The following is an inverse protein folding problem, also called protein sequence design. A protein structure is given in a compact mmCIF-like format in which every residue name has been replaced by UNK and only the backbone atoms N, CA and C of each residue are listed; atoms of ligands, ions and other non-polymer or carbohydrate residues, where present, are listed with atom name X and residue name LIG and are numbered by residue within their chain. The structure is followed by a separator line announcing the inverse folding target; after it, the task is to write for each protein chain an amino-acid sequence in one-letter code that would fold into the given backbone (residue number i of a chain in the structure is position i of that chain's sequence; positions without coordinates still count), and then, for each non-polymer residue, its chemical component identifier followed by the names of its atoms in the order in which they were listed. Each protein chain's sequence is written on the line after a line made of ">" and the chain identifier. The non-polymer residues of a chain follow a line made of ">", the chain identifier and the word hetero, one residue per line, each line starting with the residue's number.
data_IF_430113635118
#
_entry.id   IF_430113635118
#
_cell.length_a   1.000
_cell.length_b   1.000
_cell.length_c   1.000
_cell.angle_alpha   90.00
_cell.angle_beta   90.00
_cell.angle_gamma   90.00
#
_symmetry.space_group_name_H-M   'P 1'
#
loop_
_entity.id
_entity.type
_entity.pdbx_description
1 polymer ?
#
# COMPACT_ATOMS: atom_id res chain seq x y z
N UNK A 1 4.03 1.56 -22.23
CA UNK A 1 3.25 1.91 -21.19
C UNK A 1 4.32 1.56 -19.87
N UNK A 2 4.81 2.09 -19.25
CA UNK A 2 5.05 2.34 -17.92
C UNK A 2 4.32 1.14 -16.87
N UNK A 3 4.40 0.38 -16.03
CA UNK A 3 3.58 0.20 -14.75
C UNK A 3 4.44 0.11 -13.85
N UNK A 4 3.93 0.39 -12.74
CA UNK A 4 4.17 0.58 -11.12
C UNK A 4 3.17 0.02 -10.15
N UNK A 5 3.75 -1.21 -9.79
CA UNK A 5 2.95 -1.76 -8.53
C UNK A 5 3.04 -1.18 -7.41
N UNK A 6 1.46 -0.33 -6.82
CA UNK A 6 1.81 0.02 -6.02
C UNK A 6 2.02 -0.90 -4.08
N UNK A 7 2.05 -2.03 -4.28
CA UNK A 7 2.45 -3.22 -3.35
C UNK A 7 2.81 -4.29 -3.39
N UNK A 8 4.08 -4.19 -3.00
CA UNK A 8 4.79 -5.43 -2.98
C UNK A 8 5.54 -5.58 -1.85
N UNK A 9 5.68 -6.84 -1.65
CA UNK A 9 6.16 -7.49 0.04
C UNK A 9 7.67 -7.99 -0.40
N UNK A 10 8.58 -7.50 0.83
CA UNK A 10 9.65 -8.05 0.22
C UNK A 10 10.06 -9.23 1.78
N UNK A 11 11.18 -10.06 2.18
CA UNK A 11 10.78 -10.23 3.02
C UNK A 11 10.70 -11.80 3.60
N UNK A 12 10.46 -12.50 4.92
CA UNK A 12 9.66 -13.67 5.14
C UNK A 12 9.00 -13.18 5.83
N UNK A 13 7.61 -13.41 6.01
CA UNK A 13 6.62 -13.68 7.03
C UNK A 13 6.93 -14.28 8.13
N UNK A 14 7.06 -14.28 9.52
CA UNK A 14 7.12 -14.83 10.49
C UNK A 14 6.12 -15.91 10.63
N UNK A 15 4.97 -15.32 10.16
CA UNK A 15 3.64 -16.05 9.95
C UNK A 15 3.05 -17.11 8.66
N UNK A 16 4.31 -17.86 8.56
CA UNK A 16 4.83 -18.60 7.36
C UNK A 16 4.13 -19.50 6.81
N UNK A 17 3.82 -19.28 5.09
CA UNK A 17 3.22 -19.87 4.31
C UNK A 17 3.66 -21.81 4.75
N UNK A 18 4.85 -21.52 5.74
CA UNK A 18 5.16 -23.12 6.24
C UNK A 18 4.21 -23.73 7.46
N UNK A 19 3.45 -22.86 8.25
CA UNK A 19 2.61 -23.16 9.35
C UNK A 19 1.27 -22.59 8.83
N UNK A 20 1.32 -21.49 7.72
CA UNK A 20 -0.65 -21.49 6.83
C UNK A 20 -1.01 -22.69 6.52
N UNK A 21 -1.79 -23.05 7.03
CA UNK A 21 -2.34 -24.77 6.81
C UNK A 21 -2.49 -25.22 5.18
N UNK A 22 -1.57 -25.36 5.23
CA UNK A 22 -1.74 -25.84 2.91
C UNK A 22 -2.67 -26.43 2.82
N UNK A 23 -3.48 -27.06 3.67
CA UNK A 23 -4.67 -28.24 3.40
C UNK A 23 -6.05 -27.33 3.48
N UNK A 24 -6.02 -25.80 4.37
CA UNK A 24 -6.57 -24.95 3.97
C UNK A 24 -6.98 -24.50 2.81
N UNK A 25 -5.62 -24.18 2.12
CA UNK A 25 -5.41 -23.68 0.55
C UNK A 25 -5.27 -25.02 -0.63
N UNK A 26 -5.66 -25.92 0.11
CA UNK A 26 -5.20 -26.93 -0.71
C UNK A 26 -3.47 -27.34 -1.92
N UNK A 27 -2.90 -26.78 -1.47
CA UNK A 27 -1.88 -26.02 -1.71
C UNK A 27 -0.54 -26.72 -0.58
N UNK A 28 0.40 -27.90 -1.02
CA UNK A 28 1.03 -28.26 -0.62
C UNK A 28 2.66 -27.73 -0.73
N UNK A 29 2.92 -27.17 -1.83
CA UNK A 29 3.73 -26.80 -2.29
C UNK A 29 4.11 -25.22 -0.98
N UNK A 30 5.31 -25.18 -0.75
CA UNK A 30 5.66 -23.55 -0.65
C UNK A 30 5.08 -21.99 -1.26
N UNK A 31 4.23 -21.40 -0.75
CA UNK A 31 3.96 -20.46 -1.41
C UNK A 31 5.00 -19.46 -1.86
N UNK A 32 5.25 -19.07 -3.15
CA UNK A 32 6.48 -18.12 -3.40
C UNK A 32 6.43 -16.77 -2.64
N UNK A 33 7.77 -16.41 -2.22
CA UNK A 33 8.20 -14.89 -1.38
C UNK A 33 9.06 -14.18 -2.28
N UNK A 34 9.27 -13.19 -2.19
CA UNK A 34 10.41 -12.55 -2.03
C UNK A 34 11.47 -12.18 -1.23
N UNK A 35 12.47 -12.46 -0.84
CA UNK A 35 13.01 -12.81 0.26
C UNK A 35 14.11 -11.55 0.47
N UNK A 36 14.94 -11.12 -0.25
CA UNK A 36 15.15 -10.08 -1.20
C UNK A 36 14.99 -9.57 -2.15
N UNK A 37 15.42 -8.12 -2.72
CA UNK A 37 15.31 -7.26 -3.56
C UNK A 37 15.50 -7.93 -5.30
N UNK A 38 16.18 -8.73 -5.46
CA UNK A 38 16.58 -9.66 -6.56
C UNK A 38 15.57 -10.39 -6.70
N UNK A 39 14.40 -11.11 -6.16
CA UNK A 39 13.96 -11.80 -6.28
C UNK A 39 12.60 -11.06 -6.43
N UNK A 40 12.30 -10.12 -6.01
CA UNK A 40 11.14 -9.48 -6.39
C UNK A 40 11.16 -8.68 -8.01
N UNK A 41 12.31 -8.04 -8.16
CA UNK A 41 13.43 -7.52 -9.61
C UNK A 41 12.56 -8.93 -10.16
N UNK A 42 13.13 -9.93 -10.18
CA UNK A 42 12.89 -10.92 -11.29
C UNK A 42 11.64 -11.40 -11.73
N UNK A 43 10.98 -11.32 -10.73
CA UNK A 43 9.36 -11.33 -11.14
C UNK A 43 8.46 -10.00 -11.63
N UNK A 44 9.19 -8.96 -11.56
CA UNK A 44 8.88 -8.07 -11.97
C UNK A 44 9.30 -8.04 -13.21
N UNK A 45 10.36 -7.94 -13.60
CA UNK A 45 10.97 -8.10 -15.16
C UNK A 45 10.37 -9.53 -15.50
N UNK A 46 9.99 -10.31 -15.05
CA UNK A 46 9.22 -11.31 -15.93
C UNK A 46 7.74 -10.94 -16.49
N UNK A 47 7.22 -10.04 -15.27
CA UNK A 47 5.49 -9.39 -15.58
C UNK A 47 6.03 -8.25 -16.08
N UNK A 48 6.92 -7.31 -16.74
CA UNK A 48 6.70 -6.04 -17.54
C UNK A 48 6.63 -5.00 -16.81
N UNK A 49 6.83 -4.91 -15.20
CA UNK A 49 6.76 -4.05 -14.38
C UNK A 49 7.42 -3.57 -14.29
N UNK A 50 7.99 -1.62 -14.17
CA UNK A 50 9.28 -1.05 -14.36
C UNK A 50 9.61 -0.89 -12.74
N UNK A 51 8.92 -0.83 -12.12
CA UNK A 51 9.35 -0.66 -10.55
C UNK A 51 7.88 -0.79 -9.62
N UNK A 52 8.37 -0.95 -8.13
CA UNK A 52 7.38 -1.13 -7.14
C UNK A 52 7.35 -0.59 -6.03
N UNK A 53 6.25 0.11 -5.55
CA UNK A 53 6.42 0.67 -3.81
C UNK A 53 6.00 -0.96 -2.67
N UNK A 54 7.37 -0.83 -2.25
CA UNK A 54 7.63 -1.86 -1.38
C UNK A 54 7.43 -2.06 0.24
N UNK A 55 6.97 -2.96 0.34
CA UNK A 55 7.79 -2.74 2.31
C UNK A 55 8.54 -4.27 2.26
N UNK A 56 8.49 -4.07 3.70
CA UNK A 56 9.33 -5.41 4.62
C UNK A 56 8.24 -6.17 5.40
N UNK A 57 8.35 -7.42 4.96
CA UNK A 57 7.53 -8.26 5.95
C UNK A 57 7.66 -7.96 7.74
N UNK A 58 8.58 -7.92 7.76
CA UNK A 58 9.24 -7.73 9.40
C UNK A 58 8.61 -6.25 10.13
N UNK A 59 8.29 -5.84 9.21
CA UNK A 59 7.50 -4.53 9.60
C UNK A 59 5.63 -4.61 10.38
N UNK A 60 5.59 -5.80 9.71
CA UNK A 60 4.25 -6.27 10.51
C UNK A 60 4.29 -6.99 11.43
N UNK A 61 5.16 -8.39 11.37
CA UNK A 61 5.20 -9.64 12.11
C UNK A 61 6.30 -9.12 13.49
N UNK A 62 7.41 -8.74 12.91
CA UNK A 62 8.09 -8.17 13.59
C UNK A 62 8.83 -6.67 14.95
N UNK A 63 9.19 -5.90 13.76
CA UNK A 63 8.87 -4.42 14.46
C UNK A 63 9.31 -3.72 13.60
N UNK A 64 8.65 -2.61 13.68
CA UNK A 64 8.64 -1.62 12.18
C UNK A 64 9.69 -0.99 12.61
N UNK A 65 10.66 -0.14 13.28
CA UNK A 65 12.06 0.47 13.44
C UNK A 65 12.74 -0.46 12.62
N UNK A 66 13.06 -1.53 12.87
CA UNK A 66 13.92 -3.13 12.25
C UNK A 66 13.22 -3.09 10.99
N UNK A 67 12.12 -3.28 10.62
CA UNK A 67 11.49 -3.78 9.39
C UNK A 67 11.92 -2.31 7.89
N UNK A 68 11.69 -1.00 9.00
CA UNK A 68 11.72 0.27 8.03
C UNK A 68 13.07 0.68 8.00
N UNK A 69 14.22 -0.18 8.70
CA UNK A 69 15.55 0.00 8.07
C UNK A 69 15.78 -0.97 7.29
N UNK A 70 15.33 -3.07 7.28
CA UNK A 70 15.87 -3.87 6.50
C UNK A 70 14.73 -3.10 5.22
N UNK A 71 14.18 -2.71 5.08
CA UNK A 71 13.47 -2.34 3.49
C UNK A 71 14.44 -1.08 2.94
N UNK A 72 15.37 -0.31 3.81
CA UNK A 72 16.33 0.38 2.95
C UNK A 72 17.07 -0.30 2.40
N UNK A 73 17.81 -1.39 3.12
CA UNK A 73 19.10 -1.98 2.65
C UNK A 73 18.57 -3.22 1.49
N UNK A 74 17.55 -3.33 1.04
CA UNK A 74 16.91 -3.79 0.19
C UNK A 74 16.62 -2.87 -0.87
N UNK A 75 15.76 -2.01 -0.78
CA UNK A 75 15.47 -1.14 -1.63
C UNK A 75 16.77 -0.01 -2.49
N UNK A 76 17.63 0.03 -1.62
CA UNK A 76 19.28 0.27 -2.22
C UNK A 76 19.77 -0.06 -2.98
N UNK A 77 19.12 -1.49 -3.49
CA UNK A 77 20.31 -2.05 -4.88
C UNK A 77 19.82 -2.20 -6.22
N UNK A 78 18.48 -1.27 -5.73
CA UNK A 78 17.12 -0.48 -7.28
C UNK A 78 17.06 0.52 -6.77
N UNK A 79 16.99 1.68 -6.38
CA UNK A 79 16.73 2.70 -5.80
C UNK A 79 16.02 3.66 -6.96
N UNK A 80 15.79 3.39 -8.18
CA UNK A 80 15.26 3.63 -9.09
C UNK A 80 13.77 2.93 -9.72
N UNK A 81 14.29 1.78 -9.05
CA UNK A 81 12.77 0.93 -9.13
C UNK A 81 11.97 0.56 -7.80
N UNK A 82 12.58 0.24 -7.22
CA UNK A 82 12.24 0.01 -5.90
C UNK A 82 11.72 1.31 -4.53
N UNK A 83 10.30 1.57 -4.48
CA UNK A 83 9.93 2.89 -3.68
C UNK A 83 10.03 2.58 -2.14
N UNK A 84 10.72 3.00 -1.29
CA UNK A 84 10.22 2.47 -0.19
C UNK A 84 8.91 2.93 0.79
N UNK A 85 8.51 2.00 1.31
CA UNK A 85 7.34 2.35 2.21
C UNK A 85 7.80 2.99 3.83
N UNK A 86 7.38 3.75 5.04
CA UNK A 86 7.71 3.41 5.75
C UNK A 86 6.60 2.60 6.99
N UNK A 87 6.78 2.08 7.88
CA UNK A 87 5.24 1.37 9.02
C UNK A 87 5.86 2.49 10.66
N UNK A 88 4.68 3.08 10.69
CA UNK A 88 4.55 3.90 11.73
C UNK A 88 4.33 3.06 13.13
N UNK A 89 4.56 4.17 14.27
CA UNK A 89 4.50 3.88 14.99
C UNK A 89 3.79 5.16 16.16
N UNK A 90 3.08 4.86 17.54
CA UNK A 90 2.87 6.11 18.12
C UNK A 90 3.87 7.15 18.91
N UNK A 91 4.19 8.22 18.20
CA UNK A 91 5.51 8.78 18.55
C UNK A 91 5.56 9.23 20.30
N UNK A 92 4.13 8.90 20.52
CA UNK A 92 4.23 8.90 22.18
C UNK A 92 4.89 7.63 22.75
N UNK A 93 5.00 6.83 22.83
CA UNK A 93 5.61 5.66 22.87
C UNK A 93 6.87 5.29 22.19
N UNK A 94 7.23 5.44 20.84
CA UNK A 94 8.69 5.47 19.97
C UNK A 94 8.39 6.68 19.21
N UNK A 95 9.35 7.65 20.46
CA UNK A 95 9.52 9.00 20.02
C UNK A 95 10.24 9.22 18.60
N UNK A 96 11.16 8.32 18.37
CA UNK A 96 11.58 7.93 17.44
C UNK A 96 10.73 8.40 15.84
N UNK A 97 9.62 8.44 16.13
CA UNK A 97 7.84 8.79 14.82
C UNK A 97 7.44 9.71 14.99
N UNK A 98 7.94 10.41 16.11
CA UNK A 98 7.49 11.94 15.86
C UNK A 98 7.84 12.93 14.53
N UNK A 99 6.93 13.80 14.46
CA UNK A 99 7.29 14.60 12.78
C UNK A 99 8.43 15.04 12.75
N UNK A 100 9.10 15.75 13.31
CA UNK A 100 10.07 15.73 12.86
C UNK A 100 11.75 15.15 12.45
N UNK A 101 11.80 13.91 13.61
CA UNK A 101 12.68 13.00 13.56
C UNK A 101 12.32 11.98 12.44
N UNK A 102 10.97 11.86 12.08
CA UNK A 102 10.10 10.98 10.72
C UNK A 102 10.61 11.66 10.00
N UNK A 103 9.85 12.82 9.56
CA UNK A 103 9.76 13.56 8.15
C UNK A 103 11.71 13.76 7.98
N UNK A 104 12.90 14.04 8.94
CA UNK A 104 14.05 14.26 8.30
C UNK A 104 14.54 12.58 8.31
N UNK A 105 14.32 11.62 8.74
CA UNK A 105 14.69 10.80 7.94
C UNK A 105 13.99 10.09 6.81
N UNK A 106 13.08 10.46 6.61
CA UNK A 106 12.52 10.14 5.43
C UNK A 106 12.54 11.00 4.33
N UNK A 107 13.22 11.77 4.39
CA UNK A 107 13.71 13.17 3.68
C UNK A 107 15.23 12.85 3.34
N UNK A 108 16.21 12.21 4.21
CA UNK A 108 17.34 11.39 3.86
C UNK A 108 16.99 9.97 3.10
N UNK A 109 16.11 9.56 3.61
CA UNK A 109 16.22 7.79 2.91
C UNK A 109 15.43 8.14 1.64
N UNK A 110 14.99 9.10 1.04
CA UNK A 110 13.93 9.29 -0.19
C UNK A 110 12.48 8.68 0.12
N UNK A 111 11.76 8.48 1.57
CA UNK A 111 10.66 7.25 1.48
C UNK A 111 10.17 8.68 1.59
N UNK A 112 8.20 8.46 0.46
CA UNK A 112 7.68 9.39 0.73
C UNK A 112 6.32 8.74 0.91
N UNK A 113 5.79 7.51 1.01
CA UNK A 113 5.19 6.85 1.76
C UNK A 113 5.28 6.14 3.16
N UNK A 114 3.89 6.50 3.78
CA UNK A 114 3.57 5.32 4.83
C UNK A 114 2.67 4.12 4.94
N UNK A 115 3.10 3.65 6.03
CA UNK A 115 1.72 2.43 6.24
C UNK A 115 1.41 1.98 7.76
N UNK A 116 0.54 1.91 7.90
CA UNK A 116 -0.23 1.97 9.49
C UNK A 116 -0.66 0.30 9.39
N UNK A 117 -0.05 -0.45 10.57
CA UNK A 117 -0.46 -1.60 10.61
C UNK A 117 -1.04 -1.69 12.28
N UNK A 118 -2.29 -1.35 12.91
CA UNK A 118 -2.82 -0.55 14.24
C UNK A 118 -2.79 -2.05 15.13
N UNK A 119 -3.70 -2.42 14.32
CA UNK A 119 -3.83 -4.07 15.31
C UNK A 119 -2.80 -4.89 15.27
N UNK A 120 -1.68 -4.80 14.21
CA UNK A 120 -0.42 -5.70 14.38
C UNK A 120 0.10 -5.34 15.18
N UNK A 121 0.47 -3.90 15.53
CA UNK A 121 1.08 -3.07 16.02
C UNK A 121 0.85 -2.87 17.28
N UNK A 122 -0.51 -3.39 17.98
CA UNK A 122 -0.88 -3.17 18.91
C UNK A 122 -1.17 -1.76 19.30
N UNK A 123 -1.78 -0.89 18.57
CA UNK A 123 -2.09 0.58 18.63
C UNK A 123 -2.92 1.42 18.13
N UNK A 124 -3.76 2.00 18.69
CA UNK A 124 -5.33 2.56 18.09
C UNK A 124 -5.08 4.16 17.09
N UNK A 125 -5.35 3.46 16.04
CA UNK A 125 -5.33 4.74 14.95
C UNK A 125 -6.14 5.99 14.99
N UNK A 126 -6.17 6.89 15.90
CA UNK A 126 -7.13 7.86 16.12
C UNK A 126 -6.02 9.30 16.69
N UNK A 127 -7.06 10.08 17.35
CA UNK A 127 -6.42 11.24 17.58
C UNK A 127 -6.10 11.18 18.92
N UNK A 128 -6.36 10.55 19.66
CA UNK A 128 -5.85 10.66 21.18
C UNK A 128 -4.38 10.13 20.96
N UNK A 129 -4.41 9.13 20.53
CA UNK A 129 -3.24 8.13 20.13
C UNK A 129 -1.70 8.73 19.36
N UNK A 130 -2.36 9.56 18.45
CA UNK A 130 -1.76 10.08 16.99
C UNK A 130 -1.83 11.26 16.37
N UNK A 131 -2.78 11.78 17.16
CA UNK A 131 -2.93 13.25 16.98
C UNK A 131 -2.34 14.44 16.05
N UNK A 132 -1.35 14.48 16.07
CA UNK A 132 -0.32 15.62 16.42
C UNK A 132 0.18 15.02 15.16
N UNK A 133 0.75 13.98 15.50
CA UNK A 133 1.58 12.92 14.08
C UNK A 133 0.35 12.95 12.98
N UNK A 134 -0.43 12.40 13.06
CA UNK A 134 -1.82 12.47 12.02
C UNK A 134 -1.83 13.94 11.16
N UNK A 135 -2.25 15.08 12.21
CA UNK A 135 -2.04 16.40 11.43
C UNK A 135 -0.64 16.49 10.95
N UNK A 136 0.13 16.67 11.08
CA UNK A 136 1.35 16.30 10.72
C UNK A 136 1.67 15.99 9.65
N UNK A 137 1.38 14.80 9.03
CA UNK A 137 1.58 13.53 8.11
C UNK A 137 0.24 14.11 6.97
N UNK A 138 -0.90 14.79 7.30
CA UNK A 138 -1.77 15.10 6.69
C UNK A 138 -1.36 16.52 5.63
N UNK A 139 -0.90 17.29 6.34
CA UNK A 139 -0.31 18.80 6.41
C UNK A 139 1.07 18.32 5.21
N UNK A 140 1.97 17.74 5.60
CA UNK A 140 3.04 16.93 4.17
C UNK A 140 2.61 16.18 3.31
N UNK A 141 1.44 15.87 2.86
CA UNK A 141 0.20 14.86 2.10
C UNK A 141 1.30 14.24 1.81
N UNK A 142 1.50 13.21 2.89
CA UNK A 142 2.42 11.80 3.01
C UNK A 142 1.04 11.13 2.61
N UNK A 143 0.91 9.77 1.35
CA UNK A 143 -0.06 9.21 1.71
C UNK A 143 -0.04 7.66 2.88
N UNK A 144 -0.65 7.14 3.39
CA UNK A 144 -0.86 6.73 4.68
C UNK A 144 -1.36 5.45 4.03
N UNK A 145 -1.25 4.01 3.61
CA UNK A 145 -1.37 3.10 3.48
C UNK A 145 -2.54 2.38 4.63
N UNK A 146 -3.76 2.07 4.14
CA UNK A 146 -3.95 1.60 5.34
C UNK A 146 -5.21 -0.09 4.63
N UNK A 147 -4.99 -0.60 5.61
CA UNK A 147 -6.04 -1.64 4.93
C UNK A 147 -7.10 -1.90 5.92
N UNK A 148 -8.39 -2.64 5.06
CA UNK A 148 -9.50 -3.01 6.03
C UNK A 148 -9.68 -4.53 6.38
N UNK A 149 -8.66 -5.07 6.94
CA UNK A 149 -8.65 -6.46 6.89
C UNK A 149 -9.21 -6.69 8.29
N UNK A 150 -9.14 -5.65 9.35
CA UNK A 150 -9.87 -6.32 10.13
C UNK A 150 -11.35 -5.01 10.72
N UNK A 151 -11.85 -4.75 9.12
CA UNK A 151 -13.25 -3.38 8.94
C UNK A 151 -12.90 -2.75 8.74
N UNK A 152 -13.76 -2.12 8.21
CA UNK A 152 -13.77 -0.64 7.52
C UNK A 152 -13.84 0.90 8.50
N UNK A 153 -14.46 -0.14 9.82
CA UNK A 153 -14.59 1.03 10.37
C UNK A 153 -13.02 2.15 11.18
N UNK A 154 -12.42 1.22 11.38
CA UNK A 154 -10.74 2.17 11.30
C UNK A 154 -10.77 3.41 10.47
N UNK A 155 -11.03 2.98 8.93
CA UNK A 155 -10.67 3.89 8.32
C UNK A 155 -12.10 5.08 7.78
N UNK A 156 -12.98 5.07 8.49
CA UNK A 156 -14.06 5.98 8.45
C UNK A 156 -13.53 6.95 9.64
N UNK A 157 -13.45 6.30 11.03
CA UNK A 157 -13.05 6.52 11.85
C UNK A 157 -11.71 7.80 11.96
N UNK A 158 -11.11 7.43 11.14
CA UNK A 158 -9.71 7.98 11.21
C UNK A 158 -9.94 9.12 9.59
N UNK A 159 -10.77 9.09 8.93
CA UNK A 159 -11.03 9.71 7.71
C UNK A 159 -12.01 10.69 8.94
N UNK A 160 -12.93 10.22 9.06
CA UNK A 160 -13.86 11.97 10.02
C UNK A 160 -12.85 12.55 10.70
N UNK A 161 -11.90 12.24 12.19
CA UNK A 161 -10.87 12.87 12.86
C UNK A 161 -10.15 13.22 11.91
N UNK A 162 -9.29 13.48 10.73
CA UNK A 162 -8.54 13.55 9.83
C UNK A 162 -8.93 13.85 8.30
N UNK A 163 -9.70 14.38 7.98
CA UNK A 163 -10.36 14.43 6.53
C UNK A 163 -9.17 15.19 5.71
N UNK A 164 -8.25 15.35 6.22
CA UNK A 164 -6.96 15.80 4.90
C UNK A 164 -6.03 14.92 4.73
N UNK A 165 -5.88 13.89 5.59
CA UNK A 165 -5.23 12.57 5.47
C UNK A 165 -5.19 12.18 4.39
N UNK A 166 -4.16 12.28 3.23
CA UNK A 166 -4.53 11.26 1.78
C UNK A 166 -4.44 9.48 3.03
N UNK A 167 -4.83 9.15 2.07
CA UNK A 167 -5.18 6.92 2.50
C UNK A 167 -5.42 6.69 1.18
N UNK A 168 -4.38 5.69 1.24
CA UNK A 168 -4.36 4.64 -0.03
C UNK A 168 -4.98 3.24 0.47
N UNK A 169 -6.57 3.13 0.57
CA UNK A 169 -6.97 1.95 0.54
C UNK A 169 -6.29 0.50 -0.12
N UNK A 170 -5.55 -0.43 0.61
CA UNK A 170 -5.21 -1.68 -0.09
C UNK A 170 -5.73 -3.06 0.60
N UNK A 171 -5.32 -4.04 -0.19
CA UNK A 171 -5.68 -5.49 0.42
C UNK A 171 -7.05 -5.82 1.23
N UNK A 172 -7.79 -5.09 0.64
CA UNK A 172 -9.83 -5.08 0.90
C UNK A 172 -10.28 -6.50 0.82
N UNK A 173 -10.22 -7.55 0.05
CA UNK A 173 -10.13 -8.69 -0.37
C UNK A 173 -10.96 -8.67 -2.09
N UNK A 174 -11.35 -10.12 -2.10
CA UNK A 174 -12.16 -10.19 -3.70
C UNK A 174 -13.79 -10.11 -3.81
N UNK A 175 -14.46 -9.15 -2.84
CA UNK A 175 -15.55 -9.51 -3.06
C UNK A 175 -15.74 -7.89 -2.89
N UNK A 176 -16.79 -7.72 -4.13
CA UNK A 176 -17.20 -5.75 -4.10
C UNK A 176 -17.79 -5.17 -2.47
N UNK A 177 -16.64 -4.32 -2.21
CA UNK A 177 -17.02 -3.63 -1.32
C UNK A 177 -17.27 -2.07 -1.22
N UNK A 178 -18.67 -2.09 -2.50
CA UNK A 178 -18.82 -0.77 -2.96
C UNK A 178 -19.68 -0.01 -1.99
N UNK A 179 -20.69 -0.42 -1.05
CA UNK A 179 -20.83 0.07 -0.36
C UNK A 179 -20.26 0.82 0.79
N UNK A 180 -18.74 0.01 1.07
CA UNK A 180 -18.23 0.50 2.04
C UNK A 180 -16.93 1.75 1.57
N UNK A 181 -17.05 1.58 0.11
CA UNK A 181 -15.65 2.18 -1.12
C UNK A 181 -16.54 3.52 -1.22
N UNK A 182 -18.07 3.74 -1.85
CA UNK A 182 -18.20 4.79 -2.67
C UNK A 182 -18.44 6.13 -1.34
N UNK A 183 -19.15 5.57 -0.27
CA UNK A 183 -19.09 7.04 0.51
C UNK A 183 -17.70 7.46 0.49
N UNK A 184 -16.92 7.12 1.12
CA UNK A 184 -15.39 7.22 0.92
C UNK A 184 -14.83 8.41 0.22
N UNK A 185 -15.14 7.39 -1.13
CA UNK A 185 -14.97 8.29 -2.69
C UNK A 185 -15.43 9.31 -2.87
N UNK A 186 -16.65 9.51 -2.27
CA UNK A 186 -18.04 10.90 -2.57
C UNK A 186 -17.34 11.68 -1.24
N UNK A 187 -16.83 11.43 -0.51
CA UNK A 187 -16.58 11.97 0.91
C UNK A 187 -15.74 13.39 0.60
N UNK A 188 -14.19 12.60 0.44
CA UNK A 188 -13.27 12.55 1.17
C UNK A 188 -12.19 12.51 -0.54
N UNK A 189 -11.39 13.25 -1.05
CA UNK A 189 -11.24 13.63 -2.24
C UNK A 189 -9.36 12.84 -2.41
N UNK A 190 -8.93 12.71 -1.30
CA UNK A 190 -7.22 12.30 -1.06
C UNK A 190 -7.45 10.98 -0.99
N UNK A 191 -8.48 10.12 -0.87
CA UNK A 191 -8.99 8.93 -0.83
C UNK A 191 -8.52 8.16 -1.82
N UNK A 192 -7.51 7.36 -2.17
CA UNK A 192 -7.14 6.44 -3.15
C UNK A 192 -7.34 5.09 -2.70
N UNK A 193 -7.60 3.83 -3.75
CA UNK A 193 -7.65 2.82 -3.72
C UNK A 193 -7.07 2.22 -5.14
N UNK A 194 -5.99 0.52 -4.34
CA UNK A 194 -5.68 -0.31 -5.18
C UNK A 194 -6.72 -1.06 -5.97
N UNK A 195 -6.40 -1.56 -7.13
CA UNK A 195 -7.11 -2.27 -7.79
C UNK A 195 -6.69 -3.43 -7.74
N UNK A 196 -6.17 -4.30 -7.36
CA UNK A 196 -5.67 -5.64 -7.00
C UNK A 196 -6.56 -6.18 -7.09
N UNK A 197 -7.51 -6.30 -5.69
CA UNK A 197 -8.75 -7.07 -5.34
C UNK A 197 -9.59 -6.95 -6.35
N UNK A 198 -9.71 -5.84 -7.13
CA UNK A 198 -11.55 -5.63 -8.29
C UNK A 198 -10.83 -6.74 -9.35
N UNK A 199 -11.64 -8.39 -8.86
CA UNK A 199 -11.58 -9.11 -10.05
C UNK A 199 -12.96 -9.38 -10.04
N UNK A 200 -14.25 -8.72 -9.98
CA UNK A 200 -15.36 -9.06 -10.46
C UNK A 200 -15.65 -8.22 -11.52
N UNK A 201 -15.63 -8.81 -12.49
CA UNK A 201 -15.86 -8.53 -13.98
C UNK A 201 -16.79 -7.22 -13.94
N UNK A 202 -16.24 -5.95 -14.64
CA UNK A 202 -16.92 -4.87 -14.77
C UNK A 202 -16.91 -4.12 -14.02
N UNK A 203 -15.96 -4.83 -12.60
CA UNK A 203 -16.11 -3.43 -11.41
C UNK A 203 -15.67 -2.34 -11.38
N UNK A 204 -13.76 -2.48 -12.02
CA UNK A 204 -13.36 -1.49 -11.86
C UNK A 204 -13.64 -0.57 -13.44
N UNK A 205 -14.43 -0.72 -14.07
CA UNK A 205 -15.28 -0.19 -15.23
C UNK A 205 -16.45 0.43 -14.64
N UNK A 206 -16.97 0.39 -13.96
CA UNK A 206 -18.05 0.54 -13.24
C UNK A 206 -17.24 1.46 -12.36
N UNK A 207 -16.58 1.30 -11.35
CA UNK A 207 -15.46 2.39 -10.64
C UNK A 207 -14.81 3.62 -11.65
N UNK A 208 -14.34 3.83 -12.42
CA UNK A 208 -13.90 4.77 -13.28
C UNK A 208 -14.87 5.47 -14.22
N UNK A 209 -15.63 4.72 -14.46
CA UNK A 209 -16.94 5.66 -14.58
C UNK A 209 -18.21 6.63 -13.76
N UNK A 210 -18.16 5.89 -12.31
CA UNK A 210 -18.65 6.72 -11.84
C UNK A 210 -17.65 8.11 -10.85
N UNK A 211 -16.40 7.71 -10.84
CA UNK A 211 -15.53 8.23 -10.02
C UNK A 211 -14.30 9.25 -10.37
N UNK A 212 -14.06 8.29 -12.05
CA UNK A 212 -12.55 8.70 -12.60
C UNK A 212 -11.64 7.87 -12.08
N UNK A 213 -10.46 7.78 -13.07
CA UNK A 213 -9.75 6.99 -12.96
C UNK A 213 -8.34 7.69 -12.04
N UNK A 214 -8.30 8.90 -11.70
CA UNK A 214 -7.22 9.62 -11.03
C UNK A 214 -6.99 8.94 -9.29
N UNK A 215 -8.22 8.42 -9.14
CA UNK A 215 -7.66 7.97 -7.72
C UNK A 215 -7.33 6.47 -7.27
N UNK A 216 -7.17 5.59 -8.77
CA UNK A 216 -7.48 4.42 -8.43
C UNK A 216 -5.60 4.07 -9.13
N UNK A 217 -5.28 3.14 -8.15
CA UNK A 217 -3.81 2.69 -8.03
C UNK A 217 -3.66 0.89 -8.53
N UNK A 218 -2.51 0.79 -9.35
CA UNK A 218 -2.11 -0.69 -10.14
C UNK A 218 -1.38 -1.39 -8.39
N UNK A 219 -2.08 -2.14 -7.76
CA UNK A 219 -1.13 -3.17 -6.79
C UNK A 219 -1.62 -4.30 -6.59
N UNK A 220 -0.42 -5.29 -6.20
CA UNK A 220 -1.30 -6.65 -7.15
C UNK A 220 -0.59 -7.46 -5.20
N UNK A 221 -0.54 -6.71 -4.47
CA UNK A 221 -0.68 -7.33 -3.18
C UNK A 221 0.58 -8.41 -2.89
N UNK A 222 1.57 -8.48 -4.47
CA UNK A 222 2.78 -9.71 -4.24
C UNK A 222 3.36 -9.36 -3.06
N UNK A 223 3.77 -10.36 -1.89
CA UNK A 223 3.59 -11.75 -2.75
C UNK A 223 2.47 -12.63 -2.51
N UNK A 224 1.29 -11.99 -1.26
CA UNK A 224 0.10 -12.50 -1.49
C UNK A 224 -0.92 -12.76 -2.65
N UNK A 225 -0.56 -12.28 -3.64
CA UNK A 225 -1.18 -12.43 -4.84
C UNK A 225 -0.02 -12.63 -6.17
N UNK A 226 -0.44 -13.35 -6.98
CA UNK A 226 0.37 -13.31 -8.46
C UNK A 226 0.27 -11.82 -9.43
N UNK A 227 1.38 -11.13 -9.72
CA UNK A 227 1.04 -9.60 -9.98
C UNK A 227 0.23 -9.76 -11.84
N UNK A 228 0.37 -10.83 -12.14
CA UNK A 228 -0.14 -11.38 -13.36
C UNK A 228 -2.15 -11.61 -13.49
N UNK A 229 -2.50 -11.67 -12.65
CA UNK A 229 -4.07 -11.36 -12.41
C UNK A 229 -4.43 -9.88 -12.09
N UNK A 230 -3.88 -9.45 -11.39
CA UNK A 230 -4.11 -8.14 -11.22
C UNK A 230 -3.86 -7.01 -12.79
N UNK A 231 -2.69 -7.49 -13.30
CA UNK A 231 -2.51 -6.66 -14.21
C UNK A 231 -3.17 -6.77 -16.07
N UNK A 232 -4.13 -8.57 -15.99
CA UNK A 232 -4.87 -8.79 -16.70
C UNK A 232 -6.24 -7.97 -16.61
N UNK A 233 -6.21 -7.88 -15.56
CA UNK A 233 -7.87 -7.03 -14.88
C UNK A 233 -8.11 -6.02 -15.45
N UNK A 234 -7.12 -5.06 -15.44
CA UNK A 234 -6.82 -3.59 -15.89
C UNK A 234 -7.06 -3.98 -17.20
N UNK A 235 -5.98 -4.77 -17.71
CA UNK A 235 -5.71 -4.48 -19.24
C UNK A 235 -6.99 -4.74 -19.66
N UNK A 236 -7.68 -5.80 -19.46
CA UNK A 236 -9.21 -6.74 -19.54
C UNK A 236 -10.24 -5.94 -19.26
N UNK A 237 -9.90 -4.88 -18.49
CA UNK A 237 -11.70 -3.92 -17.99
C UNK A 237 -12.75 -3.19 -19.09
N UNK A 238 -11.54 -3.22 -20.20
CA UNK A 238 -12.33 -2.06 -21.05
C UNK A 238 -12.58 -0.84 -20.64
N UNK A 239 -11.66 0.11 -20.03
CA UNK A 239 -11.59 1.26 -19.49
C UNK A 239 -10.62 1.76 -20.92
N UNK A 240 -10.89 2.86 -20.95
CA UNK A 240 -10.01 3.66 -21.91
C UNK A 240 -8.10 4.01 -21.33
N UNK A 241 -7.49 4.14 -22.89
CA UNK A 241 -5.49 4.09 -22.53
C UNK A 241 -5.75 5.41 -21.53
N UNK A 242 -6.46 6.51 -21.01
CA UNK A 242 -5.58 7.50 -20.43
C UNK A 242 -6.09 7.03 -19.20
N UNK A 243 -7.21 6.10 -18.73
CA UNK A 243 -7.52 5.54 -17.38
C UNK A 243 -6.53 4.33 -16.90
N UNK A 244 -6.48 3.65 -18.16
CA UNK A 244 -5.11 2.86 -17.64
C UNK A 244 -3.92 3.54 -17.30
N UNK A 245 -3.49 4.24 -18.09
CA UNK A 245 -2.24 5.22 -18.40
C UNK A 245 -2.04 5.64 -16.37
N UNK A 246 -3.22 6.44 -16.08
CA UNK A 246 -3.31 6.99 -14.65
C UNK A 246 -3.43 5.81 -13.84
N UNK A 247 -3.78 4.45 -13.79
CA UNK A 247 -3.83 3.70 -12.93
C UNK A 247 -2.35 3.04 -12.78
N UNK A 248 -1.66 2.81 -14.24
CA UNK A 248 -0.79 2.18 -14.38
C UNK A 248 0.72 2.90 -13.52
N UNK A 249 0.63 4.13 -13.60
CA UNK A 249 2.02 4.41 -13.05
C UNK A 249 1.80 6.33 -12.71
N UNK A 250 0.17 6.64 -13.60
CA UNK A 250 0.37 8.23 -13.64
C UNK A 250 -0.08 8.86 -12.03
N UNK A 251 -1.46 7.93 -11.13
CA UNK A 251 -1.69 8.56 -10.52
C UNK A 251 -0.72 8.43 -9.31
N UNK A 252 0.04 7.33 -8.85
CA UNK A 252 1.74 7.35 -7.74
C UNK A 252 2.54 8.16 -8.48
N UNK A 253 2.65 8.27 -9.32
CA UNK A 253 4.18 9.82 -9.43
C UNK A 253 3.21 10.85 -9.25
N UNK A 254 1.95 11.27 -9.06
CA UNK A 254 1.45 12.16 -8.93
C UNK A 254 1.23 12.41 -7.56
N UNK A 255 1.01 11.56 -6.96
CA UNK A 255 0.73 11.65 -5.16
C UNK A 255 2.56 11.71 -4.52
N UNK A 256 3.73 11.10 -5.22
CA UNK A 256 5.15 11.15 -4.90
C UNK A 256 5.41 12.46 -4.86
N UNK A 257 4.96 12.82 -6.18
CA UNK A 257 5.42 14.20 -6.41
C UNK A 257 4.68 15.50 -5.63
N UNK A 258 3.29 15.52 -5.31
CA UNK A 258 2.60 16.15 -3.77
C UNK A 258 3.26 15.98 -2.55
N UNK A 259 4.32 15.13 -2.57
CA UNK A 259 4.71 15.07 -0.88
C UNK A 259 5.60 16.19 -0.69
N UNK A 260 5.59 17.02 0.97
CA UNK A 260 6.33 18.32 1.44
C UNK A 260 7.34 17.66 2.45
N UNK A 261 8.47 16.99 2.49
CA UNK A 261 9.75 16.62 3.05
C UNK A 261 10.29 17.79 3.21
#
# INVERSE_FOLDING_TARGET
>A
MKWIDCSCGIGYRTVNSDIVNHEFFLIREKVEQARHAEELLETLDFCGIAGAVVYHATMIDVDPGYGNAKLLEETAKAPERLLPTWTILPAITDEEFAPQPLFGRMKQSSVRLLRAYPERNRYMLNRVTMGEQLDAIAAARIPLYLSPSTGWEPIYSVLEQFPELTVIIHNYGLWSHARFLYPLLRTYRNVYIECGDMQTAGELKHLCAKFGSERILFGSDFPSNNIGGPLATVIGSGIGQADIANIACGNIERLLSEVRL
#
